data_IF_766404308656
#
_entry.id   IF_766404308656
#
_cell.length_a   1.000
_cell.length_b   1.000
_cell.length_c   1.000
_cell.angle_alpha   90.00
_cell.angle_beta   90.00
_cell.angle_gamma   90.00
#
_symmetry.space_group_name_H-M   'P 1'
#
loop_
_entity.id
_entity.type
_entity.pdbx_description
1 polymer ?
#
# COMPACT_ATOMS: atom_id res chain seq x y z
N UNK A 1 -23.13 12.33 6.67
CA UNK A 1 -21.85 11.46 6.66
C UNK A 1 -21.12 11.83 5.85
N UNK A 2 -20.65 12.21 5.07
CA UNK A 2 -19.69 13.02 4.11
C UNK A 2 -18.78 14.11 4.65
N UNK A 3 -19.53 14.79 5.11
CA UNK A 3 -18.80 16.09 5.70
C UNK A 3 -18.25 15.85 6.84
N UNK A 4 -18.81 14.59 7.41
CA UNK A 4 -17.71 14.36 8.98
C UNK A 4 -16.25 13.88 8.39
N UNK A 5 -16.10 13.12 8.06
CA UNK A 5 -15.28 12.09 7.23
C UNK A 5 -14.41 13.12 6.28
N UNK A 6 -14.68 13.89 5.88
CA UNK A 6 -13.74 15.34 4.84
C UNK A 6 -13.50 16.42 6.21
N UNK A 7 -14.26 16.51 6.85
CA UNK A 7 -13.57 17.62 8.19
C UNK A 7 -12.68 16.83 8.75
N UNK A 8 -12.80 15.81 9.32
CA UNK A 8 -11.66 15.13 10.29
C UNK A 8 -10.35 14.53 9.65
N UNK A 9 -10.60 14.27 8.05
CA UNK A 9 -9.71 14.56 7.01
C UNK A 9 -9.00 15.98 6.83
N UNK A 10 -9.07 16.83 7.02
CA UNK A 10 -9.38 18.48 6.24
C UNK A 10 -8.65 18.91 8.09
N UNK A 11 -8.82 18.67 8.84
CA UNK A 11 -8.27 18.85 10.20
C UNK A 11 -7.14 18.27 10.34
N UNK A 12 -7.40 17.08 10.08
CA UNK A 12 -5.94 16.01 10.79
C UNK A 12 -4.93 16.88 9.33
N UNK A 13 -5.06 16.99 8.15
CA UNK A 13 -4.30 17.78 7.56
C UNK A 13 -3.47 18.64 7.90
N UNK A 14 -4.35 19.91 8.71
CA UNK A 14 -3.83 21.19 9.36
C UNK A 14 -3.01 20.97 10.39
N UNK A 15 -2.30 19.54 10.83
CA UNK A 15 -1.46 19.73 11.55
C UNK A 15 -0.10 19.13 10.83
N UNK A 16 0.64 20.58 10.72
CA UNK A 16 2.17 20.21 10.53
C UNK A 16 3.04 18.93 10.74
N UNK A 17 3.49 18.20 10.22
CA UNK A 17 4.44 17.02 10.79
C UNK A 17 3.68 15.56 11.12
N UNK A 18 2.08 15.47 10.82
CA UNK A 18 1.42 14.16 11.23
C UNK A 18 0.85 13.88 10.10
N UNK A 19 1.41 12.44 10.14
CA UNK A 19 0.91 10.99 8.95
C UNK A 19 -0.57 10.62 9.17
N UNK A 20 -1.60 11.26 7.87
CA UNK A 20 -2.95 9.92 8.18
C UNK A 20 -2.64 8.61 7.31
N UNK A 21 -3.15 8.12 7.54
CA UNK A 21 -3.45 6.85 7.42
C UNK A 21 -4.67 6.68 6.64
N UNK A 22 -5.61 6.57 5.93
CA UNK A 22 -6.83 6.36 5.74
C UNK A 22 -6.63 4.40 5.26
N UNK A 23 -7.56 3.26 6.05
CA UNK A 23 -7.75 2.17 5.99
C UNK A 23 -9.14 2.21 4.91
N UNK A 24 -9.07 1.83 3.83
CA UNK A 24 -10.27 2.21 3.21
C UNK A 24 -10.89 0.43 2.74
N UNK A 25 -11.95 0.50 2.30
CA UNK A 25 -12.06 -0.96 2.14
C UNK A 25 -11.87 -0.99 0.38
N UNK A 26 -11.70 -2.36 -0.35
CA UNK A 26 -11.24 -2.12 -1.36
C UNK A 26 -12.37 -2.38 -2.83
N UNK A 27 -12.87 -1.32 -2.25
CA UNK A 27 -14.67 -1.13 -3.17
C UNK A 27 -14.24 0.23 -3.65
N UNK A 28 -14.33 -0.06 -5.42
CA UNK A 28 -14.40 1.53 -6.26
C UNK A 28 -14.94 2.79 -5.36
N UNK A 29 -16.45 2.12 -4.79
CA UNK A 29 -17.04 3.48 -4.43
C UNK A 29 -16.56 4.37 -3.56
N UNK A 30 -15.84 4.15 -2.74
CA UNK A 30 -14.90 4.93 -1.72
C UNK A 30 -13.98 6.05 -2.54
N UNK A 31 -12.90 5.39 -3.82
CA UNK A 31 -12.76 6.28 -4.40
C UNK A 31 -13.34 7.28 -5.26
N UNK A 32 -14.37 6.82 -5.71
CA UNK A 32 -15.51 8.13 -6.80
C UNK A 32 -16.28 8.73 -6.33
N UNK A 33 -16.27 8.61 -4.37
CA UNK A 33 -16.81 9.90 -3.59
C UNK A 33 -15.90 11.17 -3.74
N UNK A 34 -14.54 11.05 -4.57
CA UNK A 34 -14.17 12.40 -3.89
C UNK A 34 -13.09 12.53 -2.61
N UNK A 35 -13.20 11.44 -1.69
CA UNK A 35 -12.23 11.58 -0.70
C UNK A 35 -11.04 11.34 -0.78
N UNK A 36 -10.15 10.50 -1.93
CA UNK A 36 -9.21 10.17 -2.43
C UNK A 36 -8.00 10.86 -2.95
N UNK A 37 -8.88 12.16 -3.47
CA UNK A 37 -8.53 13.25 -3.89
C UNK A 37 -7.31 13.74 -3.46
N UNK A 38 -7.64 14.03 -1.81
CA UNK A 38 -6.98 14.91 -1.30
C UNK A 38 -5.88 13.77 -0.27
N UNK A 39 -5.64 12.90 -0.61
CA UNK A 39 -4.14 11.93 -0.40
C UNK A 39 -3.22 12.20 -1.31
N UNK A 40 -2.29 12.00 -0.40
CA UNK A 40 -0.61 12.10 -1.30
C UNK A 40 -0.32 11.42 -2.35
N UNK A 41 -0.65 10.17 -1.83
CA UNK A 41 -0.48 8.84 -1.97
C UNK A 41 -1.46 7.64 -1.95
N UNK A 42 -1.50 7.07 -3.00
CA UNK A 42 -2.44 5.57 -2.51
C UNK A 42 -1.59 4.39 -2.78
N UNK A 43 -1.88 3.79 -1.72
CA UNK A 43 -0.64 2.22 -2.12
C UNK A 43 -1.63 1.51 -2.08
N UNK A 44 -1.52 0.41 -3.24
CA UNK A 44 -2.26 -0.71 -3.77
C UNK A 44 -2.10 -1.95 -3.30
N UNK A 45 -2.16 -2.77 -2.39
CA UNK A 45 -1.94 -3.79 -1.46
C UNK A 45 -2.43 -4.84 -2.14
N UNK A 46 -1.88 -5.96 -3.12
CA UNK A 46 -2.11 -7.15 -3.79
C UNK A 46 -1.01 -8.28 -3.61
N UNK A 47 -1.67 -9.22 -3.66
CA UNK A 47 -0.94 -10.52 -3.77
C UNK A 47 -0.68 -11.05 -4.96
N UNK A 48 0.04 -12.32 -5.11
CA UNK A 48 0.73 -12.70 -6.44
C UNK A 48 -0.47 -13.44 -6.74
N UNK A 49 -1.77 -12.98 -7.13
CA UNK A 49 -2.96 -14.29 -7.85
C UNK A 49 -3.31 -13.16 -8.70
N UNK A 50 -3.81 -13.75 -9.82
CA UNK A 50 -4.01 -13.08 -10.83
C UNK A 50 -5.22 -11.73 -10.62
N UNK A 51 -6.42 -12.24 -9.96
CA UNK A 51 -7.90 -11.54 -9.47
C UNK A 51 -7.32 -10.06 -8.39
N UNK A 52 -5.76 -10.58 -7.62
CA UNK A 52 -5.53 -9.44 -6.77
C UNK A 52 -5.35 -8.20 -7.36
N UNK A 53 -4.12 -9.00 -8.35
CA UNK A 53 -3.56 -7.75 -9.65
C UNK A 53 -4.05 -7.11 -10.43
N UNK A 54 -5.30 -7.70 -10.89
CA UNK A 54 -6.18 -7.32 -11.87
C UNK A 54 -7.04 -6.32 -11.43
N UNK A 55 -7.64 -6.18 -9.78
CA UNK A 55 -7.85 -5.61 -9.15
C UNK A 55 -6.96 -4.01 -8.67
N UNK A 56 -5.98 -4.12 -8.70
CA UNK A 56 -5.17 -3.46 -8.08
C UNK A 56 -5.04 -2.57 -9.61
N UNK A 57 -4.99 -2.92 -10.66
CA UNK A 57 -4.68 -2.50 -11.78
C UNK A 57 -5.76 -1.46 -12.03
N UNK A 58 -6.85 -2.02 -12.20
CA UNK A 58 -8.14 -1.17 -12.19
C UNK A 58 -8.56 0.12 -10.97
N UNK A 59 -7.39 -0.11 -9.58
CA UNK A 59 -7.63 0.78 -8.57
C UNK A 59 -6.73 1.57 -8.94
N UNK A 60 -5.54 1.41 -9.76
CA UNK A 60 -4.35 2.40 -10.18
C UNK A 60 -5.15 3.05 -11.22
N UNK A 61 -5.77 2.18 -11.99
CA UNK A 61 -6.40 3.63 -13.16
C UNK A 61 -7.60 4.45 -12.72
N UNK A 62 -8.49 3.67 -11.64
CA UNK A 62 -9.08 4.86 -11.05
C UNK A 62 -8.22 6.46 -9.98
N UNK A 63 -7.48 5.83 -9.16
CA UNK A 63 -6.47 6.93 -8.73
C UNK A 63 -5.85 7.90 -9.12
N UNK A 64 -5.41 7.45 -10.52
CA UNK A 64 -4.60 8.32 -11.49
C UNK A 64 -5.71 9.37 -12.62
N UNK A 65 -7.17 8.90 -12.78
CA UNK A 65 -8.14 9.55 -13.02
C UNK A 65 -8.71 10.42 -12.29
N UNK A 66 -8.66 10.22 -11.01
CA UNK A 66 -8.99 11.44 -10.02
C UNK A 66 -7.61 12.36 -9.58
N UNK A 67 -6.92 12.13 -10.17
CA UNK A 67 -5.72 13.13 -9.97
C UNK A 67 -4.71 13.22 -9.27
N UNK A 68 -4.21 11.47 -8.40
CA UNK A 68 -3.40 11.39 -7.90
C UNK A 68 -1.98 11.33 -8.51
N UNK A 69 -1.23 11.75 -7.68
CA UNK A 69 -0.07 11.72 -8.19
C UNK A 69 0.82 10.53 -7.98
N UNK A 70 0.94 10.21 -6.87
CA UNK A 70 1.61 9.19 -6.42
C UNK A 70 0.74 7.69 -6.43
N UNK A 71 0.86 6.67 -7.24
CA UNK A 71 -0.23 5.42 -7.08
C UNK A 71 0.73 4.17 -7.25
N UNK A 72 1.19 3.21 -6.10
CA UNK A 72 1.89 2.44 -5.87
C UNK A 72 1.31 1.24 -5.55
N UNK A 73 1.71 -0.22 -5.98
CA UNK A 73 1.50 -1.61 -5.79
C UNK A 73 2.43 -1.77 -4.58
N UNK A 74 1.89 -2.43 -3.53
CA UNK A 74 2.70 -3.19 -2.42
C UNK A 74 2.41 -4.61 -2.44
N UNK A 75 3.65 -5.24 -3.22
CA UNK A 75 3.43 -6.78 -3.30
C UNK A 75 3.29 -7.71 -1.99
N UNK A 76 2.53 -7.95 -2.04
CA UNK A 76 2.21 -8.61 0.19
C UNK A 76 2.09 -10.04 0.12
N UNK A 77 2.81 -10.65 1.08
CA UNK A 77 2.88 -12.10 0.89
C UNK A 77 3.89 -12.97 -0.06
N UNK A 78 4.52 -12.03 -0.15
CA UNK A 78 5.33 -12.63 -1.56
C UNK A 78 6.14 -14.24 -0.53
N UNK A 79 6.19 -15.54 -1.20
CA UNK A 79 6.43 -16.70 -0.30
C UNK A 79 8.00 -17.01 -1.49
N UNK A 80 8.17 -16.64 -2.51
CA UNK A 80 9.22 -17.31 -3.58
C UNK A 80 9.33 -16.16 -4.44
N UNK A 81 10.53 -16.49 -4.98
CA UNK A 81 11.15 -15.41 -6.15
C UNK A 81 9.69 -15.73 -7.32
N UNK A 82 9.30 -16.47 -7.27
CA UNK A 82 8.07 -16.62 -8.70
C UNK A 82 6.62 -15.81 -8.32
N UNK A 83 6.65 -15.89 -7.14
CA UNK A 83 5.24 -15.13 -6.81
C UNK A 83 5.81 -13.49 -6.87
N UNK A 84 7.07 -12.82 -7.12
CA UNK A 84 7.71 -11.80 -6.59
C UNK A 84 7.82 -11.47 -8.84
N UNK A 85 8.13 -12.22 -9.17
CA UNK A 85 8.23 -12.80 -11.13
C UNK A 85 6.72 -12.11 -11.20
N UNK A 86 5.85 -13.23 -11.16
CA UNK A 86 4.65 -12.72 -11.35
C UNK A 86 3.87 -11.41 -11.09
N UNK A 87 4.11 -10.94 -9.83
CA UNK A 87 3.74 -9.54 -9.69
C UNK A 87 4.66 -8.10 -10.36
N UNK A 88 5.90 -7.79 -10.44
CA UNK A 88 6.90 -7.61 -11.49
C UNK A 88 6.55 -7.69 -12.90
N UNK A 89 6.52 -8.49 -13.52
CA UNK A 89 5.94 -9.23 -14.86
C UNK A 89 4.39 -8.14 -15.17
N UNK A 90 3.64 -8.60 -14.79
CA UNK A 90 2.57 -8.23 -14.72
C UNK A 90 2.54 -6.44 -14.09
N UNK A 91 3.25 -6.05 -13.22
CA UNK A 91 2.86 -4.23 -13.21
C UNK A 91 4.43 -4.09 -14.36
N UNK A 92 4.93 -4.18 -14.46
CA UNK A 92 5.35 -3.87 -15.96
C UNK A 92 4.64 -3.73 -17.13
N UNK A 93 3.96 -5.02 -17.21
CA UNK A 93 3.35 -4.85 -18.65
C UNK A 93 1.63 -4.19 -18.78
N UNK A 94 1.51 -3.44 -17.08
CA UNK A 94 0.54 -2.18 -17.18
C UNK A 94 0.88 -0.91 -17.02
N UNK A 95 1.87 -0.72 -16.60
CA UNK A 95 2.89 0.17 -16.75
C UNK A 95 2.24 0.92 -15.01
N UNK A 96 2.46 0.04 -14.31
CA UNK A 96 1.90 -0.01 -12.31
C UNK A 96 3.78 0.26 -11.75
N UNK A 97 3.63 1.16 -10.84
CA UNK A 97 4.55 1.13 -10.09
C UNK A 97 4.89 -0.12 -8.94
N UNK A 98 5.85 -0.48 -8.48
CA UNK A 98 5.96 -1.32 -7.60
C UNK A 98 6.55 -0.15 -6.31
N UNK A 99 5.74 0.17 -4.98
CA UNK A 99 6.63 0.59 -4.02
C UNK A 99 6.91 0.23 -2.62
N UNK A 100 7.29 -1.61 -2.95
CA UNK A 100 7.64 -2.02 -2.02
C UNK A 100 7.12 -3.65 -2.08
N UNK A 101 7.84 -4.55 -1.10
CA UNK A 101 7.54 -5.94 -1.45
C UNK A 101 7.53 -6.10 0.25
N UNK A 102 6.28 -7.09 0.54
CA UNK A 102 6.04 -7.62 2.07
C UNK A 102 6.24 -8.92 1.78
N UNK A 103 7.52 -9.98 2.42
CA UNK A 103 7.46 -11.40 2.16
C UNK A 103 5.87 -11.90 3.51
N UNK A 104 5.82 -12.86 2.75
CA UNK A 104 4.95 -14.13 3.85
C UNK A 104 5.87 -13.91 5.08
N UNK A 105 4.74 -13.95 6.16
CA UNK A 105 5.39 -14.15 7.84
C UNK A 105 4.74 -14.79 8.51
N UNK A 106 4.79 -16.26 8.81
CA UNK A 106 4.22 -17.09 10.03
C UNK A 106 3.79 -16.07 11.28
N UNK A 107 4.70 -15.56 11.40
CA UNK A 107 3.91 -14.12 12.59
C UNK A 107 3.02 -13.43 12.42
N UNK A 108 2.62 -12.84 11.21
CA UNK A 108 1.20 -12.48 11.34
C UNK A 108 -0.12 -13.23 11.49
N UNK A 109 -0.35 -13.94 11.07
CA UNK A 109 -1.72 -15.22 11.51
C UNK A 109 -1.28 -15.12 13.10
N UNK A 110 0.09 -15.34 13.71
CA UNK A 110 0.29 -15.42 15.01
C UNK A 110 -0.14 -14.29 16.05
N UNK A 111 0.30 -13.36 15.55
CA UNK A 111 -0.35 -11.80 16.28
C UNK A 111 -1.74 -11.38 16.33
N UNK A 112 -2.40 -11.58 14.64
CA UNK A 112 -3.51 -11.70 14.72
C UNK A 112 -4.58 -12.52 15.13
N UNK A 113 -3.88 -14.00 15.70
CA UNK A 113 -4.74 -15.15 16.65
C UNK A 113 -4.48 -14.65 18.29
N UNK A 114 -3.61 -13.70 18.54
CA UNK A 114 -2.98 -13.20 19.77
C UNK A 114 -3.83 -11.89 20.42
N UNK A 115 -4.07 -11.48 18.94
CA UNK A 115 -4.99 -10.11 19.52
C UNK A 115 -4.28 -8.57 19.44
N UNK A 116 -2.62 -8.84 19.56
CA UNK A 116 -1.27 -8.11 19.20
C UNK A 116 -1.24 -7.87 18.15
N UNK A 117 -0.76 -6.20 18.06
CA UNK A 117 0.00 -5.59 16.63
C UNK A 117 1.38 -6.78 16.06
N UNK A 118 1.72 -7.07 14.92
CA UNK A 118 2.88 -7.70 14.50
C UNK A 118 3.81 -6.74 15.09
N UNK A 119 4.16 -5.84 15.02
CA UNK A 119 4.99 -5.18 15.64
C UNK A 119 5.74 -5.50 16.97
N UNK A 120 4.54 -5.73 18.14
CA UNK A 120 4.93 -6.16 19.53
C UNK A 120 5.10 -8.13 19.46
N UNK A 121 4.07 -8.42 18.59
CA UNK A 121 4.34 -10.13 18.92
C UNK A 121 5.88 -10.34 17.74
N UNK A 122 5.97 -9.62 16.99
CA UNK A 122 7.37 -10.00 16.19
C UNK A 122 7.97 -9.24 15.69
N UNK A 123 8.51 -8.31 16.68
CA UNK A 123 9.62 -6.75 15.88
C UNK A 123 10.40 -7.23 15.05
N UNK A 124 11.02 -8.49 14.88
CA UNK A 124 12.11 -8.68 14.30
C UNK A 124 11.66 -9.76 12.82
N UNK A 125 10.18 -9.43 13.04
CA UNK A 125 9.52 -10.46 12.06
C UNK A 125 9.84 -9.54 10.26
N UNK A 126 9.80 -10.60 9.39
CA UNK A 126 10.17 -10.83 8.12
C UNK A 126 9.56 -9.55 7.28
N UNK A 127 8.28 -9.68 7.41
CA UNK A 127 7.14 -8.68 7.08
C UNK A 127 7.43 -7.69 7.69
N UNK A 128 7.18 -6.78 9.10
CA UNK A 128 7.54 -6.00 9.93
C UNK A 128 8.64 -5.44 9.64
N UNK A 129 10.18 -5.81 9.14
CA UNK A 129 11.58 -4.86 8.65
C UNK A 129 10.74 -4.88 7.33
N UNK A 130 10.26 -5.17 6.83
CA UNK A 130 9.15 -4.88 5.27
C UNK A 130 8.32 -3.33 5.08
N UNK A 131 7.67 -3.73 5.77
CA UNK A 131 6.60 -2.43 6.33
C UNK A 131 7.73 -1.60 6.63
N UNK A 132 8.66 -1.78 7.74
CA UNK A 132 9.18 -0.22 8.65
C UNK A 132 10.18 0.52 7.12
N UNK A 133 10.63 -0.67 6.49
CA UNK A 133 11.03 0.23 5.00
C UNK A 133 10.03 0.26 4.41
N UNK A 134 9.57 0.59 3.81
CA UNK A 134 7.99 1.14 3.10
C UNK A 134 7.99 2.28 3.79
N UNK A 135 7.80 2.34 5.11
CA UNK A 135 7.02 3.39 5.81
C UNK A 135 8.08 4.52 5.95
N UNK A 136 9.28 4.13 5.95
CA UNK A 136 10.15 5.21 5.66
C UNK A 136 10.60 5.58 4.33
N UNK A 137 9.94 4.92 3.61
CA UNK A 137 10.06 5.70 2.15
C UNK A 137 9.19 6.62 1.90
N UNK A 138 8.22 6.56 2.35
CA UNK A 138 7.20 7.03 2.59
C UNK A 138 7.40 8.30 2.89
N UNK A 139 7.57 8.42 4.67
CA UNK A 139 8.29 9.77 5.32
C UNK A 139 9.30 10.53 4.37
N UNK A 140 10.44 9.99 3.76
CA UNK A 140 11.39 10.61 3.15
C UNK A 140 11.33 11.26 1.66
N UNK A 141 10.21 10.76 1.36
CA UNK A 141 9.55 11.39 -0.01
C UNK A 141 10.00 10.41 -1.31
N UNK A 142 10.61 9.67 -0.90
CA UNK A 142 11.34 8.12 -2.09
C UNK A 142 10.57 7.44 -2.80
N UNK A 143 9.58 7.48 -2.24
CA UNK A 143 8.71 6.58 -3.23
C UNK A 143 8.19 6.80 -4.57
N UNK A 144 8.46 8.12 -5.00
CA UNK A 144 8.50 8.97 -5.58
C UNK A 144 9.66 8.91 -7.16
N UNK A 145 10.31 7.77 -7.45
CA UNK A 145 11.15 7.82 -8.23
C UNK A 145 12.96 7.13 -7.68
N UNK A 146 12.61 6.04 -7.64
CA UNK A 146 13.55 5.60 -8.22
C UNK A 146 13.34 3.95 -8.25
N UNK A 147 13.66 3.08 -9.68
CA UNK A 147 13.68 1.89 -10.03
C UNK A 147 14.70 1.25 -9.03
N UNK A 148 14.64 1.36 -7.73
CA UNK A 148 15.33 0.63 -7.06
C UNK A 148 14.85 -0.77 -7.19
N UNK A 149 15.42 -1.55 -8.14
CA UNK A 149 15.14 -3.55 -7.78
C UNK A 149 15.71 -3.65 -6.48
N UNK A 150 15.13 -4.15 -5.67
CA UNK A 150 15.77 -4.53 -4.30
C UNK A 150 15.79 -6.09 -4.60
N UNK A 151 17.29 -6.35 -4.70
CA UNK A 151 17.64 -8.02 -5.03
C UNK A 151 17.59 -8.08 -3.48
N UNK A 152 17.01 -9.65 -3.44
CA UNK A 152 17.09 -10.25 -2.19
C UNK A 152 18.85 -11.23 -2.45
#
# INVERSE_FOLDING_TARGET
MHATVRSVIEVASAAHDDFCILDTEASPEHLSRGTAQYADALLLVVEPYFKSLETGRRMAALGKDLGLEHVALIANKMRDERDLEAVTEFAESHGLEVGGIIPFDEAMPGAERAGSSPLDFAPEGLAVAAIERIARGLVDGSVAGNGATTRV
#
